data_IF_424903523255
#
_entry.id   IF_424903523255
#
_cell.length_a   1.000
_cell.length_b   1.000
_cell.length_c   1.000
_cell.angle_alpha   90.00
_cell.angle_beta   90.00
_cell.angle_gamma   90.00
#
_symmetry.space_group_name_H-M   'P 1'
#
loop_
_entity.id
_entity.type
_entity.pdbx_description
1 polymer ?
#
# COMPACT_ATOMS: atom_id res chain seq x y z
N UNK A 1 38.98 40.09 -38.73
CA UNK A 1 38.27 39.00 -39.70
C UNK A 1 38.16 37.28 -38.65
N UNK A 2 37.84 37.07 -37.83
CA UNK A 2 36.67 36.66 -38.05
C UNK A 2 36.73 35.04 -38.26
N UNK A 3 36.52 34.16 -37.81
CA UNK A 3 35.06 33.62 -36.97
C UNK A 3 35.49 32.52 -36.61
N UNK A 4 34.99 32.52 -35.35
CA UNK A 4 34.60 31.24 -34.26
C UNK A 4 34.15 30.37 -34.62
N UNK A 5 33.94 28.85 -34.33
CA UNK A 5 32.16 28.31 -34.90
C UNK A 5 31.70 27.66 -33.71
N UNK A 6 30.72 28.21 -33.82
CA UNK A 6 29.35 28.02 -32.66
C UNK A 6 29.01 26.26 -32.10
N UNK A 7 28.93 26.55 -30.64
CA UNK A 7 28.27 25.37 -30.25
C UNK A 7 27.32 25.11 -31.54
N UNK A 8 27.13 23.54 -31.46
CA UNK A 8 25.87 22.91 -31.98
C UNK A 8 25.55 21.86 -30.73
N UNK A 9 25.21 22.41 -29.77
CA UNK A 9 24.43 21.47 -28.79
C UNK A 9 23.36 20.97 -29.44
N UNK A 10 23.39 19.90 -30.20
CA UNK A 10 22.10 19.08 -30.33
C UNK A 10 21.47 19.13 -29.33
N UNK A 11 20.12 19.44 -28.92
CA UNK A 11 19.53 19.71 -27.59
C UNK A 11 18.35 18.13 -28.06
N UNK A 12 18.97 17.37 -27.27
CA UNK A 12 18.61 16.15 -27.70
C UNK A 12 16.71 16.01 -26.98
N UNK A 13 15.85 16.64 -27.75
CA UNK A 13 14.37 16.62 -26.93
C UNK A 13 14.19 15.04 -27.27
N UNK A 14 14.73 14.41 -26.01
CA UNK A 14 14.03 12.80 -26.10
C UNK A 14 12.71 13.24 -25.71
N UNK A 15 11.84 12.49 -26.64
CA UNK A 15 10.33 12.32 -26.04
C UNK A 15 10.06 11.63 -24.44
N UNK A 16 9.62 12.86 -24.01
CA UNK A 16 9.45 12.47 -22.69
C UNK A 16 8.36 11.18 -22.72
N UNK A 17 8.55 9.98 -23.14
CA UNK A 17 7.30 9.04 -23.35
C UNK A 17 6.85 9.04 -21.77
N UNK A 18 6.13 9.99 -21.76
CA UNK A 18 4.69 10.13 -20.73
C UNK A 18 4.10 8.32 -20.84
N UNK A 19 5.15 7.44 -19.94
CA UNK A 19 4.65 6.40 -19.52
C UNK A 19 2.81 6.36 -18.84
N UNK A 20 2.27 6.06 -20.18
CA UNK A 20 0.50 5.93 -19.57
C UNK A 20 0.69 4.77 -18.40
N UNK A 21 0.28 4.97 -17.04
CA UNK A 21 0.03 4.34 -15.98
C UNK A 21 -0.78 3.55 -16.35
N UNK A 22 -0.58 1.93 -16.61
CA UNK A 22 -1.76 1.02 -16.86
C UNK A 22 -2.36 0.51 -15.60
N UNK A 23 -3.41 0.69 -15.98
CA UNK A 23 -4.57 -0.08 -14.58
C UNK A 23 -4.20 -0.73 -13.68
N UNK A 24 -3.82 -2.48 -14.38
CA UNK A 24 -2.81 -3.36 -13.90
C UNK A 24 -1.75 -2.92 -12.90
N UNK A 25 -1.27 -1.70 -13.40
CA UNK A 25 0.32 -1.17 -12.21
C UNK A 25 -0.41 -0.62 -11.16
N UNK A 26 -1.25 -0.05 -11.12
CA UNK A 26 -2.17 0.29 -9.97
C UNK A 26 -3.09 -0.57 -8.80
N UNK A 27 -3.98 -1.51 -9.83
CA UNK A 27 -4.87 -2.60 -9.30
C UNK A 27 -4.16 -3.53 -8.58
N UNK A 28 -3.01 -4.36 -9.02
CA UNK A 28 -2.52 -5.33 -8.79
C UNK A 28 -1.74 -5.09 -7.49
N UNK A 29 -1.13 -4.00 -6.92
CA UNK A 29 -0.72 -3.57 -5.18
C UNK A 29 -1.66 -3.73 -4.18
N UNK A 30 -2.68 -2.79 -4.70
CA UNK A 30 -3.91 -2.78 -4.20
C UNK A 30 -4.80 -4.19 -3.71
N UNK A 31 -4.98 -4.92 -4.63
CA UNK A 31 -5.72 -5.93 -4.32
C UNK A 31 -4.71 -7.04 -3.52
N UNK A 32 -3.44 -7.05 -3.99
CA UNK A 32 -2.66 -7.60 -2.91
C UNK A 32 -2.29 -7.35 -1.65
N UNK A 33 -2.24 -6.48 -1.29
CA UNK A 33 -2.31 -5.36 0.06
C UNK A 33 -3.42 -5.47 0.77
N UNK A 34 -4.68 -5.90 -0.05
CA UNK A 34 -6.50 -6.20 0.40
C UNK A 34 -6.26 -7.63 1.21
N UNK A 35 -5.72 -8.40 0.22
CA UNK A 35 -5.61 -9.94 0.78
C UNK A 35 -5.06 -10.00 2.14
N UNK A 36 -3.35 -9.10 2.26
CA UNK A 36 -2.43 -9.37 3.09
C UNK A 36 -3.35 -8.77 4.52
N UNK A 37 -4.61 -7.89 3.92
CA UNK A 37 -5.18 -7.30 5.37
C UNK A 37 -6.59 -8.42 5.79
N UNK A 38 -7.22 -9.16 4.98
CA UNK A 38 -7.84 -10.14 5.29
C UNK A 38 -7.82 -10.83 6.28
N UNK A 39 -6.38 -11.67 6.73
CA UNK A 39 -5.87 -12.25 7.77
C UNK A 39 -6.54 -12.08 9.28
N UNK A 40 -6.08 -10.21 9.14
CA UNK A 40 -6.28 -10.09 10.62
C UNK A 40 -7.39 -8.88 10.80
N UNK A 41 -8.00 -8.11 9.74
CA UNK A 41 -9.03 -6.96 10.16
C UNK A 41 -10.20 -7.75 9.41
N UNK A 42 -11.15 -7.16 10.13
CA UNK A 42 -12.42 -7.79 10.04
C UNK A 42 -13.17 -8.12 8.78
N UNK A 43 -13.36 -8.80 7.76
CA UNK A 43 -14.31 -9.42 6.76
C UNK A 43 -15.32 -7.94 6.25
N UNK A 44 -16.20 -7.90 7.20
CA UNK A 44 -16.43 -6.56 6.83
C UNK A 44 -15.65 -4.91 6.02
N UNK A 45 -14.62 -4.99 6.85
CA UNK A 45 -14.17 -3.80 6.42
C UNK A 45 -13.04 -4.39 4.97
N UNK A 46 -12.74 -5.19 4.72
CA UNK A 46 -12.07 -5.70 3.65
C UNK A 46 -13.37 -6.21 2.23
N UNK A 47 -13.97 -6.13 2.49
CA UNK A 47 -15.55 -5.90 1.81
C UNK A 47 -16.03 -4.98 1.22
N UNK A 48 -16.14 -4.10 2.03
CA UNK A 48 -16.09 -2.53 1.89
C UNK A 48 -14.88 -2.14 0.99
N UNK A 49 -13.31 -2.41 1.23
CA UNK A 49 -12.66 -2.06 0.55
C UNK A 49 -12.15 -2.73 -0.97
N UNK A 50 -13.05 -3.80 -1.01
CA UNK A 50 -13.08 -4.64 -2.33
C UNK A 50 -13.98 -3.81 -3.10
N UNK A 51 -14.94 -3.42 -2.88
CA UNK A 51 -16.00 -3.01 -3.04
C UNK A 51 -15.70 -1.44 -3.98
N UNK A 52 -14.76 -0.76 -3.26
CA UNK A 52 -14.25 0.73 -3.58
C UNK A 52 -13.24 0.52 -4.72
N UNK A 53 -12.63 -0.78 -4.51
CA UNK A 53 -11.20 -0.61 -5.52
C UNK A 53 -11.99 -1.51 -6.97
N UNK A 54 -12.79 -1.77 -6.97
CA UNK A 54 -13.79 -2.41 -8.18
C UNK A 54 -14.70 -0.70 -8.98
N UNK A 55 -14.70 0.33 -7.89
CA UNK A 55 -15.06 1.58 -8.61
C UNK A 55 -13.93 2.16 -8.63
N UNK A 56 -13.02 2.08 -8.81
CA UNK A 56 -11.87 2.81 -8.82
C UNK A 56 -11.53 2.27 -10.32
N UNK A 57 -11.58 1.05 -10.08
CA UNK A 57 -11.34 -0.06 -11.41
C UNK A 57 -12.43 0.50 -12.90
N UNK A 58 -13.57 0.61 -12.44
CA UNK A 58 -14.55 0.94 -13.34
C UNK A 58 -14.46 2.70 -13.44
N UNK A 59 -14.38 3.58 -12.98
CA UNK A 59 -13.83 5.14 -12.82
C UNK A 59 -12.53 5.11 -13.93
N UNK A 60 -11.43 4.06 -13.74
CA UNK A 60 -10.15 4.44 -14.63
C UNK A 60 -10.79 3.91 -16.10
N UNK A 61 -11.28 2.67 -16.51
CA UNK A 61 -11.72 1.70 -17.64
C UNK A 61 -12.90 3.23 -18.22
N UNK A 62 -13.42 3.77 -17.47
CA UNK A 62 -14.33 4.58 -18.40
C UNK A 62 -13.88 5.58 -18.76
N UNK A 63 -12.27 5.92 -18.46
CA UNK A 63 -11.59 7.76 -18.72
C UNK A 63 -12.15 8.80 -18.01
N UNK A 64 -12.88 8.32 -16.94
CA UNK A 64 -13.24 9.32 -16.18
C UNK A 64 -11.73 10.23 -14.61
N UNK A 65 -11.38 9.56 -14.42
CA UNK A 65 -9.74 10.02 -13.81
C UNK A 65 -8.36 10.33 -15.34
N UNK A 66 -8.21 12.12 -14.39
CA UNK A 66 -7.27 12.25 -14.95
C UNK A 66 -5.88 12.22 -14.53
N UNK A 67 -5.21 12.40 -16.32
CA UNK A 67 -3.77 11.86 -15.60
C UNK A 67 -3.13 12.31 -14.63
N UNK A 68 -3.21 13.05 -14.20
CA UNK A 68 -2.20 13.76 -12.55
C UNK A 68 -2.75 12.57 -11.72
N UNK A 69 -4.31 12.26 -11.41
CA UNK A 69 -4.86 11.26 -10.46
C UNK A 69 -3.80 9.72 -10.87
N UNK A 70 -4.21 9.20 -12.23
CA UNK A 70 -3.43 7.93 -12.36
C UNK A 70 -1.87 8.09 -12.50
N UNK A 71 -0.96 9.14 -12.27
CA UNK A 71 0.50 9.26 -12.24
C UNK A 71 0.72 9.47 -10.78
N UNK A 72 -0.26 9.87 -10.10
CA UNK A 72 -0.31 9.71 -8.25
C UNK A 72 -0.61 8.64 -7.41
N UNK A 73 -1.67 8.16 -8.25
CA UNK A 73 -2.03 6.70 -7.59
C UNK A 73 -1.19 5.77 -7.94
N UNK A 74 -0.27 5.97 -9.13
CA UNK A 74 0.93 4.88 -9.49
C UNK A 74 2.06 5.00 -8.01
N UNK A 75 2.05 6.47 -7.83
CA UNK A 75 2.98 6.85 -6.73
C UNK A 75 2.42 6.09 -5.66
N UNK A 76 1.17 6.30 -5.10
CA UNK A 76 0.66 5.82 -4.22
C UNK A 76 1.12 4.29 -3.76
N UNK A 77 0.83 3.73 -4.87
CA UNK A 77 0.95 2.19 -4.59
C UNK A 77 2.35 1.90 -4.88
N UNK A 78 3.23 2.54 -5.29
CA UNK A 78 4.76 2.24 -5.10
C UNK A 78 5.53 2.64 -3.44
N UNK A 79 4.90 3.51 -2.94
CA UNK A 79 4.57 3.85 -1.65
C UNK A 79 4.42 2.66 -0.75
N UNK A 80 2.85 2.79 -0.67
CA UNK A 80 2.52 1.11 -0.18
C UNK A 80 3.13 -0.02 -0.10
N UNK A 81 3.81 -0.44 -1.47
CA UNK A 81 4.52 -1.52 -1.62
C UNK A 81 5.88 -1.18 -0.81
N UNK A 82 6.30 -0.13 -0.77
CA UNK A 82 7.38 0.11 -0.33
C UNK A 82 7.65 0.16 1.34
N UNK A 83 6.59 -0.18 2.03
CA UNK A 83 6.28 0.25 3.23
C UNK A 83 5.81 1.87 3.80
N UNK A 84 6.22 2.63 3.06
CA UNK A 84 6.33 4.37 3.29
C UNK A 84 4.52 4.30 3.55
N UNK A 85 4.19 4.48 5.06
CA UNK A 85 2.75 4.44 4.83
C UNK A 85 2.27 6.26 5.35
N UNK A 86 3.23 6.84 5.49
CA UNK A 86 3.35 8.45 5.91
C UNK A 86 3.48 8.70 4.24
N UNK A 87 4.07 8.13 3.50
CA UNK A 87 4.26 9.12 2.16
C UNK A 87 3.08 8.82 1.13
N UNK A 88 2.63 7.27 1.67
CA UNK A 88 1.47 6.53 0.60
C UNK A 88 0.29 7.76 1.31
N UNK A 89 -0.03 8.25 2.45
CA UNK A 89 -0.97 9.16 3.37
C UNK A 89 -0.82 10.71 2.81
N UNK A 90 0.28 11.27 2.46
CA UNK A 90 0.57 12.91 1.81
C UNK A 90 0.38 12.54 0.50
N UNK A 91 0.52 11.66 -0.50
CA UNK A 91 -0.09 11.47 -2.01
C UNK A 91 -1.79 11.55 -1.77
N UNK A 92 -2.03 10.81 -0.89
CA UNK A 92 -3.53 11.08 -0.74
C UNK A 92 -4.07 12.13 -0.72
N UNK A 93 -3.59 12.93 0.45
CA UNK A 93 -4.19 14.44 1.40
C UNK A 93 -3.92 14.70 -0.03
N UNK A 94 -2.61 15.11 -0.76
CA UNK A 94 -2.70 16.06 -2.29
C UNK A 94 -4.12 15.66 -3.41
N UNK A 95 -4.19 14.03 -3.36
CA UNK A 95 -4.94 13.63 -3.98
C UNK A 95 -7.06 14.39 -3.96
N UNK A 96 -6.87 14.17 -2.73
CA UNK A 96 -8.06 14.65 -1.91
C UNK A 96 -8.27 16.48 -1.55
N UNK A 97 -7.12 16.92 -2.33
CA UNK A 97 -7.23 19.18 -2.07
C UNK A 97 -7.60 19.12 -3.65
N UNK A 98 -6.33 18.40 -4.42
CA UNK A 98 -6.58 19.18 -6.04
C UNK A 98 -7.36 18.08 -6.42
N UNK A 99 -8.20 16.40 -6.12
CA UNK A 99 -8.74 16.64 -7.48
C UNK A 99 -9.98 15.51 -6.47
N UNK A 100 -10.47 15.88 -5.45
CA UNK A 100 -11.41 15.47 -4.32
C UNK A 100 -12.92 15.08 -5.24
N UNK A 101 -13.16 15.96 -6.36
CA UNK A 101 -14.46 14.90 -7.09
C UNK A 101 -14.29 13.91 -7.99
N UNK A 102 -12.89 13.76 -7.96
CA UNK A 102 -12.68 12.12 -8.92
C UNK A 102 -12.72 10.67 -8.05
N UNK A 103 -11.62 11.23 -7.04
CA UNK A 103 -11.24 10.23 -5.57
C UNK A 103 -12.08 9.79 -4.81
N UNK A 104 -13.26 10.83 -4.58
CA UNK A 104 -13.78 10.91 -3.07
C UNK A 104 -14.57 9.59 -2.94
N UNK A 105 -15.09 8.99 -3.87
CA UNK A 105 -16.54 7.70 -3.77
C UNK A 105 -15.37 6.44 -3.29
N UNK A 106 -14.06 6.04 -4.20
CA UNK A 106 -13.31 5.17 -3.86
C UNK A 106 -11.95 5.57 -2.75
N UNK A 107 -11.71 6.24 -2.53
CA UNK A 107 -10.13 6.64 -1.75
C UNK A 107 -10.36 6.43 -0.61
N UNK A 108 -11.76 7.00 0.14
CA UNK A 108 -11.59 6.26 1.43
C UNK A 108 -11.43 4.73 1.63
N UNK A 109 -11.63 4.33 0.73
CA UNK A 109 -10.76 2.54 0.77
C UNK A 109 -9.67 2.15 0.79
N UNK A 110 -8.96 3.14 0.24
CA UNK A 110 -7.48 3.16 0.16
C UNK A 110 -6.97 3.99 1.42
N UNK A 111 -7.17 4.98 1.88
CA UNK A 111 -6.89 5.13 2.85
C UNK A 111 -7.29 4.34 4.19
N UNK A 112 -8.08 3.33 3.80
CA UNK A 112 -8.22 2.19 4.89
C UNK A 112 -7.28 1.52 4.76
N UNK A 113 -7.00 1.21 3.72
CA UNK A 113 -6.36 -0.13 3.30
C UNK A 113 -4.91 0.60 3.74
N UNK A 114 -4.01 1.81 3.60
CA UNK A 114 -2.95 2.50 4.21
C UNK A 114 -3.00 1.83 5.48
N UNK A 115 -4.01 2.42 6.33
CA UNK A 115 -3.93 2.35 7.76
C UNK A 115 -3.83 0.57 8.16
N UNK A 116 -4.81 0.06 7.60
CA UNK A 116 -4.58 -1.50 7.85
C UNK A 116 -3.03 -2.43 7.31
N UNK A 117 -2.69 -1.87 6.68
CA UNK A 117 -1.55 -2.38 6.22
C UNK A 117 -0.26 -1.70 6.99
N UNK A 118 -0.23 0.10 7.66
CA UNK A 118 0.04 -0.28 8.48
C UNK A 118 0.68 -0.99 10.30
N UNK A 119 -0.90 -1.08 10.47
CA UNK A 119 -1.23 -1.56 11.66
C UNK A 119 -0.87 -3.24 11.58
N UNK A 120 -0.71 -3.66 10.71
CA UNK A 120 -0.34 -5.20 10.19
C UNK A 120 1.04 -5.43 10.46
N UNK A 121 1.79 -4.11 10.09
CA UNK A 121 3.00 -4.49 10.21
C UNK A 121 3.67 -3.86 11.41
N UNK A 122 2.79 -3.02 12.28
CA UNK A 122 2.77 -2.91 13.55
C UNK A 122 2.95 -4.46 14.67
N UNK A 123 1.65 -4.88 13.93
CA UNK A 123 1.63 -5.83 14.94
C UNK A 123 2.44 -7.59 14.90
N UNK A 124 3.31 -7.41 13.76
CA UNK A 124 4.17 -8.37 13.38
C UNK A 124 5.43 -8.20 14.31
N UNK A 125 5.75 -7.07 14.44
CA UNK A 125 6.97 -6.76 15.60
C UNK A 125 6.54 -7.33 16.80
N UNK A 126 5.30 -7.62 17.29
CA UNK A 126 4.77 -7.55 18.95
C UNK A 126 4.25 -9.06 19.06
N UNK A 127 4.11 -9.80 18.13
CA UNK A 127 4.04 -11.40 18.21
C UNK A 127 5.34 -12.30 18.44
N UNK A 128 6.25 -11.65 18.11
CA UNK A 128 7.47 -12.11 18.12
C UNK A 128 7.86 -12.42 20.06
N UNK A 129 7.67 -11.79 20.75
CA UNK A 129 7.84 -11.91 22.47
C UNK A 129 6.97 -12.80 22.86
N UNK A 130 5.78 -13.70 22.46
CA UNK A 130 5.08 -14.67 22.81
C UNK A 130 5.43 -15.87 22.34
N UNK A 131 6.26 -16.60 22.09
CA UNK A 131 5.89 -17.87 21.70
C UNK A 131 7.52 -18.53 22.62
N UNK A 132 8.46 -17.77 23.45
CA UNK A 132 9.49 -18.26 24.12
C UNK A 132 9.01 -18.61 25.92
N UNK A 133 7.79 -19.23 25.97
CA UNK A 133 7.75 -19.45 27.41
C UNK A 133 7.11 -20.98 27.40
N UNK A 134 7.87 -21.91 26.72
CA UNK A 134 7.52 -23.56 26.99
C UNK A 134 8.73 -23.85 27.29
N UNK A 135 8.97 -25.24 28.49
CA UNK A 135 10.17 -25.68 29.00
C UNK A 135 10.91 -24.66 29.58
N UNK A 136 11.51 -25.15 30.79
CA UNK A 136 11.41 -26.26 31.79
C UNK A 136 11.16 -26.26 32.74
N UNK A 137 10.27 -26.90 33.96
CA UNK A 137 10.68 -28.31 34.02
C UNK A 137 9.79 -29.35 34.72
N UNK A 138 9.66 -30.73 34.08
CA UNK A 138 8.71 -31.91 34.56
C UNK A 138 9.87 -32.52 35.01
N UNK A 139 10.26 -33.28 36.31
CA UNK A 139 10.54 -34.38 36.38
C UNK A 139 10.79 -34.58 38.19
N UNK A 140 9.83 -35.56 38.85
CA UNK A 140 9.39 -36.72 39.13
C UNK A 140 10.97 -36.89 40.15
N UNK A 141 10.84 -37.54 41.12
CA UNK A 141 10.07 -38.88 42.01
C UNK A 141 10.64 -38.70 43.49
N UNK A 142 9.77 -39.90 44.32
CA UNK A 142 8.78 -39.96 45.07
C UNK A 142 8.91 -40.64 46.62
N UNK A 143 7.75 -40.58 47.00
CA UNK A 143 8.05 -41.07 48.65
C UNK A 143 6.86 -41.54 49.41
N UNK A 144 7.02 -42.88 49.66
CA UNK A 144 5.95 -43.78 50.52
C UNK A 144 5.87 -43.09 51.77
N UNK A 145 4.85 -42.77 52.30
CA UNK A 145 4.45 -44.09 53.40
C UNK A 145 3.26 -43.63 54.24
N UNK A 146 2.42 -44.67 54.77
CA UNK A 146 1.11 -44.99 55.11
C UNK A 146 0.67 -45.21 56.44
N UNK A 147 0.00 -44.78 57.46
CA UNK A 147 -0.97 -45.32 58.79
C UNK A 147 -0.32 -45.47 59.84
N UNK A 148 -0.23 -45.65 61.20
CA UNK A 148 -1.73 -45.70 61.50
C UNK A 148 -2.11 -44.49 61.95
#
# INVERSE_FOLDING_TARGET
MGSRPASTVDSTDFPVIECETLLEDVLRPLEQALEDCRGHTKKQVCDDISRRLVLLQEQWAEGKLSMPVKKRMALLVQELSSHQWDAADDIHRSLMVDHVTEVSQWMVGVKRLIAEKRSLSSEEETNEEKSAATAEENQTKPGVQQDP
#
